data_IF_110322958955
#
_entry.id   IF_110322958955
#
_cell.length_a   1.000
_cell.length_b   1.000
_cell.length_c   1.000
_cell.angle_alpha   90.00
_cell.angle_beta   90.00
_cell.angle_gamma   90.00
#
_symmetry.space_group_name_H-M   'P 1'
#
loop_
_entity.id
_entity.type
_entity.pdbx_description
1 polymer ?
#
# COMPACT_ATOMS: atom_id res chain seq x y z
N UNK A 1 22.41 48.09 82.01
CA UNK A 1 22.58 46.36 81.60
C UNK A 1 24.18 46.06 82.51
N UNK A 2 24.36 45.73 83.47
CA UNK A 2 25.26 45.27 84.55
C UNK A 2 26.19 44.48 83.73
N UNK A 3 27.64 44.87 83.92
CA UNK A 3 28.81 44.05 83.08
C UNK A 3 29.23 43.29 84.46
N UNK A 4 28.83 41.92 84.48
CA UNK A 4 29.76 41.03 85.98
C UNK A 4 31.10 40.41 85.34
N UNK A 5 31.93 41.45 86.07
CA UNK A 5 33.41 40.94 85.69
C UNK A 5 33.81 39.62 86.16
N UNK A 6 33.08 39.21 87.29
CA UNK A 6 33.74 37.95 87.72
C UNK A 6 33.19 36.79 85.97
N UNK A 7 32.16 37.31 86.02
CA UNK A 7 31.50 36.15 84.62
C UNK A 7 31.98 36.41 83.54
N UNK A 8 32.84 37.40 83.31
CA UNK A 8 33.89 37.66 82.41
C UNK A 8 34.93 36.98 82.57
N UNK A 9 35.76 36.65 83.83
CA UNK A 9 36.93 35.95 84.12
C UNK A 9 36.86 34.41 84.20
N UNK A 10 35.59 34.27 84.16
CA UNK A 10 35.67 32.71 84.39
C UNK A 10 35.22 32.31 83.21
N UNK A 11 34.91 32.88 82.45
CA UNK A 11 34.51 32.57 80.93
C UNK A 11 35.68 32.64 80.64
N UNK A 12 37.10 33.66 80.56
CA UNK A 12 38.44 33.60 80.00
C UNK A 12 39.22 32.44 80.76
N UNK A 13 38.90 32.44 81.84
CA UNK A 13 40.05 31.17 82.52
C UNK A 13 39.44 29.90 81.81
N UNK A 14 37.90 29.98 81.65
CA UNK A 14 37.28 28.16 81.28
C UNK A 14 38.50 28.43 79.15
N UNK A 15 38.34 29.34 78.76
CA UNK A 15 38.68 29.38 77.57
C UNK A 15 40.48 29.13 77.54
N UNK A 16 40.96 29.68 78.60
CA UNK A 16 42.29 29.33 78.83
C UNK A 16 42.83 27.89 78.93
N UNK A 17 42.27 27.31 80.22
CA UNK A 17 42.09 25.75 80.41
C UNK A 17 41.90 24.52 78.80
N UNK A 18 40.67 25.20 78.18
CA UNK A 18 40.62 24.27 76.98
C UNK A 18 41.51 24.71 76.29
N UNK A 19 42.38 26.42 76.09
CA UNK A 19 43.65 26.14 74.91
C UNK A 19 44.85 25.50 75.43
N UNK A 20 44.80 25.10 76.90
CA UNK A 20 46.16 24.62 76.95
C UNK A 20 46.06 22.85 77.11
N UNK A 21 44.73 22.35 76.82
CA UNK A 21 44.68 20.79 76.83
C UNK A 21 44.56 20.30 75.50
N UNK A 22 44.28 21.84 74.12
CA UNK A 22 45.04 20.72 72.98
C UNK A 22 46.57 20.46 72.79
N UNK A 23 46.59 19.31 72.23
CA UNK A 23 47.92 19.74 71.62
C UNK A 23 47.76 20.63 70.17
N UNK A 24 48.91 21.43 70.17
CA UNK A 24 48.68 22.24 68.95
C UNK A 24 49.07 21.98 67.49
N UNK A 25 49.84 20.02 67.53
CA UNK A 25 50.20 19.91 66.73
C UNK A 25 48.93 19.22 65.84
N UNK A 26 47.80 18.61 67.04
CA UNK A 26 46.82 18.37 66.89
C UNK A 26 45.89 19.42 65.66
N UNK A 27 45.78 20.17 66.01
CA UNK A 27 44.91 21.51 65.49
C UNK A 27 45.37 21.64 64.24
N UNK A 28 46.89 21.86 64.03
CA UNK A 28 47.53 21.98 62.77
C UNK A 28 47.24 20.63 61.97
N UNK A 29 46.98 19.68 62.27
CA UNK A 29 47.29 18.38 61.36
C UNK A 29 45.43 18.35 60.98
N UNK A 30 44.12 18.93 61.87
CA UNK A 30 43.22 18.95 61.51
C UNK A 30 42.93 20.08 60.48
N UNK A 31 43.74 20.88 60.63
CA UNK A 31 43.77 22.21 59.89
C UNK A 31 43.91 21.96 58.33
N UNK A 32 45.53 20.95 58.19
CA UNK A 32 45.95 20.39 56.98
C UNK A 32 44.86 19.51 56.37
N UNK A 33 43.95 18.62 56.98
CA UNK A 33 43.41 17.47 56.79
C UNK A 33 42.06 18.47 56.16
N UNK A 34 41.38 19.61 57.06
CA UNK A 34 40.22 20.41 56.61
C UNK A 34 40.24 21.01 55.37
N UNK A 35 42.11 21.66 54.69
CA UNK A 35 42.10 22.20 53.69
C UNK A 35 42.32 21.51 52.74
N UNK A 36 43.01 19.56 52.67
CA UNK A 36 43.02 19.50 51.77
C UNK A 36 41.57 18.78 51.28
N UNK A 37 40.65 18.84 52.44
CA UNK A 37 39.32 18.20 51.98
C UNK A 37 38.56 19.10 50.95
N UNK A 38 38.80 20.56 51.68
CA UNK A 38 38.09 21.77 51.10
C UNK A 38 38.17 21.70 49.62
N UNK A 39 39.78 21.51 49.02
CA UNK A 39 40.26 21.13 47.87
C UNK A 39 39.47 20.01 46.76
N UNK A 40 39.60 19.16 47.32
CA UNK A 40 39.22 17.64 47.34
C UNK A 40 37.60 18.05 46.85
N UNK A 41 37.33 18.83 47.60
CA UNK A 41 35.48 19.15 47.50
C UNK A 41 35.57 19.86 45.90
N UNK A 42 36.45 21.04 45.85
CA UNK A 42 36.39 21.96 45.15
C UNK A 42 36.29 21.61 43.71
N UNK A 43 37.21 20.20 43.67
CA UNK A 43 38.17 19.68 42.34
C UNK A 43 36.31 18.70 41.65
N UNK A 44 36.05 17.87 43.34
CA UNK A 44 34.89 17.17 42.26
C UNK A 44 33.42 17.73 42.18
N UNK A 45 33.30 19.29 42.67
CA UNK A 45 32.24 20.06 42.34
C UNK A 45 32.37 20.58 40.94
N UNK A 46 33.80 20.84 40.56
CA UNK A 46 33.95 21.43 39.22
C UNK A 46 34.15 20.01 38.16
N UNK A 47 34.11 18.77 38.41
CA UNK A 47 34.44 17.56 37.72
C UNK A 47 32.67 17.32 37.52
N UNK A 48 32.25 17.73 38.36
CA UNK A 48 30.43 17.27 38.86
C UNK A 48 29.95 18.31 37.72
N UNK A 49 30.12 19.75 37.75
CA UNK A 49 29.80 20.56 36.90
C UNK A 49 30.34 20.41 35.56
N UNK A 50 31.29 20.15 34.75
CA UNK A 50 31.42 19.59 33.70
C UNK A 50 30.53 18.25 33.25
N UNK A 51 30.60 17.13 33.89
CA UNK A 51 30.03 15.59 33.67
C UNK A 51 28.36 15.95 33.36
N UNK A 52 28.00 17.24 34.55
CA UNK A 52 26.62 17.54 34.29
C UNK A 52 26.36 18.27 32.51
N UNK A 53 27.29 19.36 32.30
CA UNK A 53 27.33 19.67 31.66
C UNK A 53 27.53 19.31 30.11
N UNK A 54 28.35 18.35 29.99
CA UNK A 54 28.54 16.65 29.41
C UNK A 54 27.13 15.81 28.66
N UNK A 55 26.28 15.79 29.87
CA UNK A 55 25.21 14.71 29.72
C UNK A 55 24.21 15.44 29.27
N UNK A 56 23.98 17.07 29.59
CA UNK A 56 23.14 18.05 28.98
C UNK A 56 23.69 17.93 27.29
N UNK A 57 24.65 18.16 26.80
CA UNK A 57 24.80 18.28 25.59
C UNK A 57 24.61 16.87 24.53
N UNK A 58 25.06 15.97 25.76
CA UNK A 58 24.76 14.73 25.09
C UNK A 58 22.91 14.31 24.94
N UNK A 59 22.26 14.96 25.52
CA UNK A 59 20.76 14.78 26.18
C UNK A 59 20.41 15.40 24.38
N UNK A 60 20.67 16.61 24.42
CA UNK A 60 20.08 17.59 23.26
C UNK A 60 20.54 16.75 21.91
N UNK A 61 21.76 16.07 21.90
CA UNK A 61 21.97 15.19 20.85
C UNK A 61 20.96 14.32 20.58
N UNK A 62 21.08 13.77 21.14
CA UNK A 62 20.10 12.22 21.44
C UNK A 62 18.83 13.04 20.88
N UNK A 63 17.91 13.63 21.12
CA UNK A 63 16.84 14.30 20.67
C UNK A 63 16.95 14.76 19.59
N UNK A 64 17.76 15.40 19.06
CA UNK A 64 18.15 16.05 17.48
C UNK A 64 18.61 14.44 16.66
N UNK A 65 18.82 13.85 17.26
CA UNK A 65 18.91 12.36 16.17
C UNK A 65 17.71 11.60 16.00
N UNK A 66 16.75 11.90 17.14
CA UNK A 66 15.94 11.25 17.05
C UNK A 66 14.71 11.83 16.21
N UNK A 67 14.89 12.84 16.50
CA UNK A 67 13.53 13.93 14.99
C UNK A 67 14.50 13.41 13.56
N UNK A 68 15.74 13.49 13.13
CA UNK A 68 16.39 13.18 12.28
C UNK A 68 15.74 11.77 11.68
N UNK A 69 16.05 10.91 12.77
CA UNK A 69 15.35 9.79 12.32
C UNK A 69 13.83 9.32 11.87
N UNK A 70 13.26 10.08 12.38
CA UNK A 70 12.02 10.61 12.49
C UNK A 70 11.13 11.17 11.06
N UNK A 71 12.24 11.77 10.97
CA UNK A 71 12.18 12.88 9.61
C UNK A 71 12.61 11.75 8.55
N UNK A 72 13.67 11.10 8.01
CA UNK A 72 14.23 10.05 7.61
C UNK A 72 12.93 9.01 7.16
N UNK A 73 12.83 8.60 8.58
CA UNK A 73 11.22 7.41 8.12
C UNK A 73 10.24 8.12 7.31
N UNK A 74 9.81 8.61 7.75
CA UNK A 74 8.57 9.94 6.78
C UNK A 74 9.12 10.14 5.77
N UNK A 75 10.28 10.38 4.89
CA UNK A 75 10.87 10.24 3.37
C UNK A 75 10.88 9.22 3.15
N UNK A 76 11.22 8.18 3.63
CA UNK A 76 11.23 6.87 3.30
C UNK A 76 10.13 6.48 2.97
N UNK A 77 9.05 6.38 3.84
CA UNK A 77 7.51 5.98 3.50
C UNK A 77 6.97 6.85 2.00
N UNK A 78 7.06 7.95 2.09
CA UNK A 78 6.96 8.47 0.93
C UNK A 78 7.56 8.32 0.16
N UNK A 79 9.05 8.12 -0.33
CA UNK A 79 9.31 7.68 -0.84
C UNK A 79 9.04 6.42 -1.58
N UNK A 80 9.00 5.14 -0.65
CA UNK A 80 8.22 4.19 -0.90
C UNK A 80 6.71 4.12 -1.76
N UNK A 81 6.32 4.77 -1.07
CA UNK A 81 4.67 5.05 -1.59
C UNK A 81 4.85 5.57 -3.10
N UNK A 82 5.82 6.51 -3.75
CA UNK A 82 6.34 6.81 -4.76
C UNK A 82 6.65 5.65 -5.58
N UNK A 83 7.73 4.71 -5.39
CA UNK A 83 8.03 3.71 -6.11
C UNK A 83 7.22 2.62 -6.14
N UNK A 84 6.41 2.59 -4.98
CA UNK A 84 5.13 1.56 -5.29
C UNK A 84 4.00 2.45 -6.56
N UNK A 85 3.89 3.27 -6.33
CA UNK A 85 2.86 3.70 -7.54
C UNK A 85 4.08 4.17 -9.07
N UNK A 86 4.91 3.70 -8.67
CA UNK A 86 5.44 4.12 -9.98
C UNK A 86 6.06 2.90 -11.09
N UNK A 87 6.28 1.89 -10.09
CA UNK A 87 5.71 0.88 -10.31
C UNK A 87 4.91 -0.18 -10.73
N UNK A 88 3.96 -0.01 -9.72
CA UNK A 88 2.55 -0.66 -9.58
C UNK A 88 1.52 -0.13 -10.86
N UNK A 89 1.62 1.86 -10.78
CA UNK A 89 0.75 2.17 -11.60
C UNK A 89 1.25 2.26 -12.97
N UNK A 90 2.69 1.92 -13.02
CA UNK A 90 3.04 1.76 -14.54
C UNK A 90 2.47 0.39 -14.80
N UNK A 91 2.12 -0.66 -13.63
CA UNK A 91 1.78 -2.10 -14.38
C UNK A 91 0.16 -1.69 -14.89
N UNK A 92 -0.53 -0.73 -13.89
CA UNK A 92 -2.07 -0.63 -14.60
C UNK A 92 -1.70 0.11 -15.97
N UNK A 93 -0.92 0.92 -16.56
CA UNK A 93 -1.13 1.55 -17.69
C UNK A 93 -0.26 0.89 -18.59
N UNK A 94 0.55 -0.09 -18.14
CA UNK A 94 1.36 -0.65 -19.61
C UNK A 94 1.82 -1.58 -19.10
N UNK A 95 1.10 -3.30 -18.76
CA UNK A 95 2.02 -4.61 -19.06
C UNK A 95 3.00 -4.59 -17.78
N UNK A 96 2.78 -5.97 -16.70
CA UNK A 96 3.59 -6.02 -15.62
C UNK A 96 4.70 -6.90 -15.94
N UNK A 97 5.95 -5.76 -16.06
CA UNK A 97 7.32 -6.72 -16.54
C UNK A 97 7.78 -6.98 -15.08
N UNK A 98 7.43 -8.30 -15.07
CA UNK A 98 8.18 -9.34 -14.01
C UNK A 98 6.86 -9.98 -12.40
N UNK A 99 5.54 -9.99 -12.70
CA UNK A 99 4.99 -11.04 -11.90
C UNK A 99 3.94 -11.43 -13.20
N UNK A 100 3.52 -13.04 -12.57
CA UNK A 100 2.94 -13.59 -13.73
C UNK A 100 1.75 -13.22 -13.79
N UNK A 101 1.17 -12.86 -15.05
CA UNK A 101 -0.27 -11.99 -15.36
C UNK A 101 -1.20 -12.52 -14.93
N UNK A 102 -2.16 -12.11 -13.25
CA UNK A 102 -3.01 -12.22 -13.48
C UNK A 102 -4.10 -12.81 -14.42
N UNK A 103 -4.02 -13.63 -15.03
CA UNK A 103 -5.16 -14.45 -15.49
C UNK A 103 -5.66 -14.06 -17.05
N UNK A 104 -5.13 -12.57 -17.40
CA UNK A 104 -5.46 -12.07 -18.60
C UNK A 104 -4.72 -12.58 -19.61
N UNK A 105 -3.96 -12.22 -20.32
CA UNK A 105 -2.97 -12.57 -21.23
C UNK A 105 -2.64 -14.15 -21.24
N UNK A 106 -2.87 -15.43 -20.54
CA UNK A 106 -2.91 -16.61 -20.06
C UNK A 106 -4.31 -17.28 -20.68
N UNK A 107 -5.64 -16.48 -20.37
CA UNK A 107 -7.14 -16.97 -20.74
C UNK A 107 -7.17 -15.94 -22.46
N UNK A 108 -6.44 -15.10 -22.67
CA UNK A 108 -6.55 -14.44 -24.28
C UNK A 108 -5.45 -15.31 -25.35
N UNK A 109 -4.39 -15.69 -24.71
CA UNK A 109 -3.57 -17.21 -25.21
C UNK A 109 -4.23 -18.17 -25.30
N UNK A 110 -4.89 -18.91 -24.44
CA UNK A 110 -5.90 -20.21 -24.66
C UNK A 110 -7.02 -19.62 -25.64
N UNK A 111 -7.59 -18.80 -25.23
CA UNK A 111 -9.19 -18.10 -26.40
C UNK A 111 -8.47 -17.95 -27.74
N UNK A 112 -7.14 -17.25 -28.19
CA UNK A 112 -7.01 -17.11 -28.88
C UNK A 112 -6.22 -18.65 -30.13
N UNK A 113 -5.63 -18.88 -28.92
CA UNK A 113 -5.16 -20.83 -29.62
C UNK A 113 -6.17 -21.78 -29.96
N UNK A 114 -7.64 -21.72 -29.13
CA UNK A 114 -8.82 -22.34 -29.54
C UNK A 114 -9.45 -21.71 -30.79
N UNK A 115 -9.68 -20.46 -31.01
CA UNK A 115 -10.11 -19.75 -32.04
C UNK A 115 -8.92 -20.30 -32.95
N UNK A 116 -7.74 -20.05 -33.01
CA UNK A 116 -6.87 -20.47 -33.87
C UNK A 116 -7.59 -22.27 -34.62
N UNK A 117 -7.23 -23.07 -33.85
CA UNK A 117 -7.79 -24.37 -33.84
C UNK A 117 -9.01 -24.65 -34.05
N UNK A 118 -10.18 -23.90 -34.14
CA UNK A 118 -11.87 -23.58 -34.71
C UNK A 118 -11.40 -23.19 -36.35
N UNK A 119 -10.26 -21.98 -36.66
CA UNK A 119 -10.43 -21.74 -37.85
C UNK A 119 -9.25 -22.84 -38.81
N UNK A 120 -8.63 -23.74 -38.36
CA UNK A 120 -7.71 -24.93 -38.86
C UNK A 120 -8.44 -25.83 -39.13
N UNK A 121 -9.43 -26.26 -38.01
CA UNK A 121 -10.29 -27.31 -38.23
C UNK A 121 -11.57 -27.06 -39.16
N UNK A 122 -11.84 -25.76 -39.86
CA UNK A 122 -12.77 -25.46 -41.07
C UNK A 122 -12.48 -26.08 -42.15
N UNK A 123 -13.85 -27.12 -42.80
CA UNK A 123 -13.64 -27.46 -44.02
C UNK A 123 -13.84 -26.26 -44.69
N UNK A 124 -13.58 -26.06 -45.97
CA UNK A 124 -14.08 -25.32 -46.88
C UNK A 124 -15.30 -25.55 -47.24
N UNK A 125 -15.94 -24.55 -47.58
CA UNK A 125 -17.41 -24.77 -47.76
C UNK A 125 -17.90 -24.48 -49.08
N UNK A 126 -16.34 -24.14 -50.13
CA UNK A 126 -16.88 -23.73 -51.46
C UNK A 126 -15.10 -23.54 -52.20
N UNK A 127 -15.30 -23.66 -53.59
CA UNK A 127 -14.01 -23.96 -54.68
C UNK A 127 -14.45 -23.01 -55.41
N UNK A 128 -13.14 -21.59 -55.94
CA UNK A 128 -13.37 -20.64 -56.78
C UNK A 128 -12.05 -21.16 -57.70
N UNK A 129 -12.19 -20.88 -58.47
CA UNK A 129 -11.27 -20.39 -59.51
C UNK A 129 -11.59 -19.43 -60.81
N UNK A 130 -9.95 -18.88 -61.42
CA UNK A 130 -9.95 -17.99 -62.61
C UNK A 130 -9.00 -17.99 -63.51
N UNK A 131 -9.39 -17.61 -64.55
CA UNK A 131 -8.27 -17.39 -65.60
C UNK A 131 -7.76 -16.09 -65.02
N UNK A 132 -6.22 -15.53 -65.21
CA UNK A 132 -5.50 -14.26 -65.23
C UNK A 132 -6.17 -13.24 -65.81
N UNK A 133 -6.80 -12.20 -64.85
CA UNK A 133 -6.93 -11.15 -65.02
C UNK A 133 -8.75 -11.46 -65.61
N UNK A 134 -9.29 -13.08 -64.87
CA UNK A 134 -11.08 -12.73 -64.69
C UNK A 134 -11.35 -13.01 -63.61
N UNK A 135 -12.58 -12.58 -63.42
CA UNK A 135 -13.29 -12.48 -62.19
C UNK A 135 -13.90 -13.91 -61.37
N UNK A 136 -13.64 -14.11 -60.19
CA UNK A 136 -13.51 -15.54 -59.64
C UNK A 136 -14.81 -16.45 -60.08
N UNK A 137 -14.75 -17.27 -60.33
CA UNK A 137 -16.30 -18.30 -60.89
C UNK A 137 -16.15 -19.46 -59.87
N UNK A 138 -17.09 -19.97 -59.16
CA UNK A 138 -17.11 -20.91 -58.72
C UNK A 138 -16.79 -22.22 -59.76
N UNK A 139 -16.23 -23.14 -58.59
CA UNK A 139 -15.98 -24.44 -59.56
C UNK A 139 -16.21 -25.54 -58.26
N UNK A 140 -16.46 -26.81 -59.15
CA UNK A 140 -16.33 -28.11 -58.30
C UNK A 140 -15.01 -28.68 -57.34
N UNK A 141 -15.59 -29.17 -56.56
CA UNK A 141 -14.21 -29.59 -55.43
C UNK A 141 -13.14 -30.38 -56.71
N UNK A 142 -13.36 -31.36 -57.77
CA UNK A 142 -12.65 -32.38 -58.56
C UNK A 142 -12.16 -31.30 -59.56
N UNK A 143 -12.99 -30.03 -60.15
CA UNK A 143 -12.06 -29.12 -60.85
C UNK A 143 -10.80 -28.45 -60.09
N UNK A 144 -10.79 -28.08 -58.95
CA UNK A 144 -10.23 -27.53 -57.99
C UNK A 144 -9.05 -28.46 -57.75
N UNK A 145 -9.06 -29.61 -57.31
CA UNK A 145 -8.37 -30.58 -57.28
C UNK A 145 -7.59 -30.69 -58.24
N UNK A 146 -7.86 -30.89 -59.44
CA UNK A 146 -6.97 -31.19 -60.66
C UNK A 146 -6.30 -29.83 -61.10
N UNK A 147 -6.81 -28.56 -60.85
CA UNK A 147 -5.68 -26.94 -61.09
C UNK A 147 -4.66 -27.24 -60.03
N UNK A 148 -4.81 -27.95 -58.58
CA UNK A 148 -3.58 -27.56 -57.58
C UNK A 148 -3.03 -28.93 -58.07
N UNK A 149 -2.74 -30.00 -58.60
CA UNK A 149 -2.13 -31.17 -58.81
C UNK A 149 -1.43 -30.63 -60.47
N UNK A 150 -1.96 -29.91 -61.31
CA UNK A 150 -1.36 -29.64 -62.72
C UNK A 150 -1.05 -28.37 -62.99
N UNK A 151 -0.74 -27.58 -62.24
CA UNK A 151 -0.37 -26.11 -62.42
C UNK A 151 0.20 -25.60 -63.98
N UNK A 152 0.93 -26.42 -64.67
CA UNK A 152 1.62 -26.50 -65.73
C UNK A 152 0.78 -26.50 -67.18
N UNK A 153 -0.48 -27.67 -66.63
CA UNK A 153 -1.55 -27.36 -67.67
C UNK A 153 -2.33 -26.53 -68.41
N UNK A 154 -1.97 -25.20 -67.17
CA UNK A 154 -2.64 -23.90 -67.78
C UNK A 154 -1.35 -22.89 -67.45
N UNK A 155 -0.94 -22.96 -69.00
CA UNK A 155 0.76 -21.97 -69.20
C UNK A 155 -0.48 -20.56 -70.11
N UNK A 156 -0.88 -19.64 -68.90
CA UNK A 156 -1.44 -18.36 -68.71
C UNK A 156 -1.83 -18.10 -67.24
N UNK A 157 -1.85 -18.57 -65.89
CA UNK A 157 -2.01 -17.97 -64.77
C UNK A 157 -3.80 -18.68 -64.19
N UNK A 158 -3.72 -20.21 -64.57
CA UNK A 158 -4.80 -20.24 -63.80
C UNK A 158 -4.83 -20.77 -62.19
N UNK A 159 -5.40 -19.81 -61.84
CA UNK A 159 -5.69 -19.70 -60.01
C UNK A 159 -7.01 -20.27 -59.62
N UNK A 160 -6.33 -21.43 -58.69
CA UNK A 160 -7.88 -21.91 -57.23
C UNK A 160 -7.72 -21.95 -56.05
N UNK A 161 -8.75 -21.32 -55.59
CA UNK A 161 -8.72 -21.00 -53.98
C UNK A 161 -10.05 -21.56 -53.34
N UNK A 162 -9.62 -22.15 -52.29
CA UNK A 162 -11.13 -22.45 -51.15
C UNK A 162 -11.58 -21.23 -50.39
N UNK A 163 -13.13 -21.29 -50.14
CA UNK A 163 -13.74 -20.77 -49.37
C UNK A 163 -14.11 -21.35 -47.91
N UNK A 164 -13.58 -20.23 -46.57
CA UNK A 164 -13.87 -20.69 -45.95
C UNK A 164 -15.74 -20.09 -44.88
N UNK A 165 -16.06 -20.71 -44.07
CA UNK A 165 -17.14 -19.61 -43.67
C UNK A 165 -16.72 -18.65 -42.76
N UNK A 166 -17.25 -17.61 -42.31
CA UNK A 166 -17.12 -16.48 -41.60
C UNK A 166 -17.54 -17.33 -40.15
N UNK A 167 -16.21 -17.49 -39.40
CA UNK A 167 -16.54 -17.93 -38.11
C UNK A 167 -17.77 -17.16 -37.31
N UNK A 168 -18.48 -17.98 -36.77
CA UNK A 168 -19.35 -17.31 -36.05
C UNK A 168 -19.06 -16.69 -34.77
N UNK A 169 -19.88 -15.09 -35.13
CA UNK A 169 -19.29 -14.01 -34.14
C UNK A 169 -20.04 -14.42 -32.91
N UNK A 170 -19.24 -14.77 -31.55
CA UNK A 170 -19.70 -15.21 -30.41
C UNK A 170 -20.44 -14.02 -29.54
N UNK A 171 -21.74 -13.89 -30.05
CA UNK A 171 -22.35 -13.15 -29.18
C UNK A 171 -22.39 -14.15 -27.75
N UNK A 172 -21.73 -13.60 -26.96
CA UNK A 172 -21.36 -13.65 -25.46
C UNK A 172 -20.09 -13.87 -24.52
N UNK A 173 -19.64 -12.85 -24.60
CA UNK A 173 -18.88 -12.74 -23.52
C UNK A 173 -19.09 -11.69 -22.41
N UNK A 174 -20.47 -12.20 -21.51
CA UNK A 174 -20.27 -11.31 -20.01
C UNK A 174 -20.84 -12.52 -18.91
N UNK A 175 -19.13 -12.92 -18.79
CA UNK A 175 -19.04 -13.46 -17.75
C UNK A 175 -18.40 -12.05 -17.00
N UNK A 176 -18.87 -11.27 -16.02
CA UNK A 176 -18.55 -10.11 -15.50
C UNK A 176 -17.61 -10.39 -14.50
N UNK A 177 -16.46 -9.98 -14.79
CA UNK A 177 -15.34 -9.60 -13.70
C UNK A 177 -15.81 -7.73 -13.71
N UNK A 178 -16.12 -7.69 -12.72
CA UNK A 178 -16.94 -6.29 -12.49
C UNK A 178 -15.38 -5.49 -11.47
N UNK A 179 -14.34 -5.27 -11.96
CA UNK A 179 -13.66 -4.29 -10.95
C UNK A 179 -13.57 -3.82 -10.22
N UNK A 180 -13.22 -3.44 -9.10
CA UNK A 180 -14.10 -2.88 -8.11
C UNK A 180 -14.83 -1.26 -8.38
N UNK A 181 -13.50 -0.74 -9.14
CA UNK A 181 -13.99 0.80 -9.80
C UNK A 181 -15.17 0.44 -10.57
N UNK A 182 -15.28 -0.59 -11.28
CA UNK A 182 -17.12 -0.81 -12.01
C UNK A 182 -18.08 -0.86 -11.19
N UNK A 183 -17.88 -1.81 -9.96
CA UNK A 183 -18.82 -1.94 -9.06
C UNK A 183 -19.27 -0.48 -7.69
N UNK A 184 -17.78 0.41 -8.00
CA UNK A 184 -18.15 1.39 -7.20
C UNK A 184 -19.28 2.56 -8.51
N UNK A 185 -18.77 2.69 -9.50
CA UNK A 185 -19.55 3.41 -10.95
C UNK A 185 -20.92 3.38 -10.50
N UNK A 186 -20.66 1.37 -10.73
CA UNK A 186 -22.45 1.38 -10.53
C UNK A 186 -23.08 1.68 -9.73
N UNK A 187 -22.49 1.68 -8.03
CA UNK A 187 -22.92 2.29 -6.89
C UNK A 187 -23.43 3.78 -7.22
N UNK A 188 -22.55 4.28 -7.50
CA UNK A 188 -22.55 5.87 -8.02
C UNK A 188 -24.06 6.11 -8.92
N UNK A 189 -24.26 5.24 -9.32
CA UNK A 189 -25.61 5.45 -10.98
C UNK A 189 -26.95 4.91 -10.47
N UNK A 190 -26.74 3.70 -9.46
CA UNK A 190 -27.36 3.12 -9.10
C UNK A 190 -28.28 2.99 -7.54
N UNK A 191 -27.70 3.33 -6.53
CA UNK A 191 -28.23 4.02 -5.08
C UNK A 191 -29.41 4.69 -5.17
N UNK A 192 -30.34 4.41 -4.67
CA UNK A 192 -31.55 5.66 -4.45
C UNK A 192 -31.23 6.87 -3.61
N UNK A 193 -31.88 7.24 -3.66
CA UNK A 193 -31.70 8.68 -3.39
C UNK A 193 -31.71 8.61 -1.58
N UNK A 194 -30.50 9.66 -1.04
CA UNK A 194 -30.59 9.14 0.17
C UNK A 194 -29.54 7.75 0.81
N UNK A 195 -29.48 7.27 -0.27
CA UNK A 195 -28.81 6.04 0.20
C UNK A 195 -26.84 6.28 0.19
N UNK A 196 -26.20 5.58 1.20
CA UNK A 196 -25.17 5.80 0.49
C UNK A 196 -24.37 5.10 1.31
N UNK A 197 -23.13 4.35 0.00
CA UNK A 197 -22.05 3.56 0.63
C UNK A 197 -20.85 3.62 0.99
N UNK A 198 -20.17 3.99 2.03
CA UNK A 198 -18.64 3.79 2.76
C UNK A 198 -17.70 2.47 3.20
N UNK A 199 -17.04 2.71 1.94
CA UNK A 199 -15.85 1.99 1.85
C UNK A 199 -14.87 2.31 2.90
N UNK A 200 -14.20 1.42 3.87
CA UNK A 200 -13.26 1.53 4.84
C UNK A 200 -12.09 0.27 4.98
N UNK A 201 -10.90 1.08 4.89
CA UNK A 201 -9.46 -0.05 4.84
C UNK A 201 -9.15 0.56 5.87
N UNK A 202 -8.10 -0.41 6.60
CA UNK A 202 -7.35 -0.48 7.46
C UNK A 202 -6.03 -1.47 7.17
N UNK A 203 -5.05 -1.41 8.36
CA UNK A 203 -3.88 -2.23 7.94
C UNK A 203 -3.61 -3.44 7.84
N UNK A 204 -4.60 -3.88 7.92
CA UNK A 204 -5.06 -5.39 8.01
C UNK A 204 -6.54 -6.54 7.71
N UNK A 205 -7.31 -5.07 6.72
CA UNK A 205 -8.79 -5.26 6.88
C UNK A 205 -9.48 -3.55 5.58
N UNK A 206 -10.80 -4.72 5.75
CA UNK A 206 -11.11 -3.69 4.44
C UNK A 206 -13.03 -3.73 4.29
N UNK A 207 -13.75 -3.00 5.14
CA UNK A 207 -15.06 -3.53 5.57
C UNK A 207 -16.17 -2.19 4.45
N UNK A 208 -17.31 -2.49 4.13
CA UNK A 208 -18.31 -1.96 3.41
C UNK A 208 -19.23 -1.64 4.26
N UNK A 209 -19.99 -0.29 4.67
CA UNK A 209 -21.34 -0.04 5.40
C UNK A 209 -22.22 0.56 4.31
N UNK A 210 -23.49 -0.02 4.71
CA UNK A 210 -24.51 0.48 3.37
C UNK A 210 -25.53 1.57 4.77
N UNK A 211 -25.85 3.27 4.40
CA UNK A 211 -26.32 3.93 4.87
C UNK A 211 -27.69 3.94 4.03
N UNK A 212 -28.98 4.24 4.89
CA UNK A 212 -30.35 4.13 4.27
C UNK A 212 -30.35 5.28 4.36
N UNK A 213 -31.61 6.43 3.84
CA UNK A 213 -31.80 7.68 3.95
C UNK A 213 -31.61 8.32 5.24
N UNK A 214 -31.80 7.78 5.71
CA UNK A 214 -31.87 8.65 7.72
C UNK A 214 -30.72 8.27 7.73
N UNK A 215 -29.37 7.91 7.29
CA UNK A 215 -27.65 7.63 7.73
C UNK A 215 -27.75 6.84 8.76
N UNK A 216 -28.56 5.76 8.44
CA UNK A 216 -28.56 4.59 9.47
C UNK A 216 -27.89 3.72 9.07
N UNK A 217 -27.03 2.75 9.48
CA UNK A 217 -25.96 1.69 9.12
C UNK A 217 -26.90 0.54 9.17
N UNK A 218 -27.02 -0.07 8.15
CA UNK A 218 -28.06 -1.05 7.25
C UNK A 218 -27.34 -2.33 7.19
N UNK A 219 -27.24 -4.04 7.69
CA UNK A 219 -27.32 -5.12 7.72
C UNK A 219 -27.63 -5.64 6.56
N UNK A 220 -26.96 -6.07 5.57
CA UNK A 220 -26.96 -6.72 4.37
C UNK A 220 -26.32 -8.29 4.23
N UNK A 221 -27.22 -9.23 3.78
CA UNK A 221 -26.14 -10.11 3.48
C UNK A 221 -25.34 -10.18 2.45
N UNK A 222 -24.02 -10.21 2.41
CA UNK A 222 -22.89 -10.46 2.03
C UNK A 222 -21.92 -11.83 2.67
N UNK A 223 -21.22 -12.71 1.53
CA UNK A 223 -20.12 -13.49 1.90
C UNK A 223 -19.22 -12.85 2.28
N UNK A 224 -18.71 -11.61 2.32
CA UNK A 224 -17.63 -11.07 2.51
C UNK A 224 -16.28 -11.31 2.21
N UNK A 225 -15.84 -12.30 0.65
CA UNK A 225 -14.88 -12.99 0.42
C UNK A 225 -14.74 -12.17 -0.84
N UNK A 226 -14.88 -10.67 -1.25
CA UNK A 226 -14.53 -9.94 -2.41
C UNK A 226 -15.05 -9.16 -1.63
N UNK A 227 -14.77 -7.55 -2.04
CA UNK A 227 -14.78 -5.92 -1.42
C UNK A 227 -15.66 -5.62 -2.58
N UNK A 228 -15.76 -6.01 -3.98
CA UNK A 228 -16.31 -5.58 -5.51
C UNK A 228 -17.86 -6.07 -5.07
N UNK A 229 -17.82 -7.81 -4.68
CA UNK A 229 -19.39 -8.57 -4.38
C UNK A 229 -19.99 -7.92 -3.19
N UNK A 230 -19.37 -7.44 -2.26
CA UNK A 230 -19.86 -6.41 -1.41
C UNK A 230 -20.81 -5.45 -1.17
N UNK A 231 -19.53 -4.70 -2.12
CA UNK A 231 -19.81 -3.50 -2.47
C UNK A 231 -21.83 -3.33 -3.59
N UNK A 232 -21.47 -4.49 -4.59
CA UNK A 232 -22.53 -4.82 -5.62
C UNK A 232 -24.05 -5.27 -4.32
N UNK A 233 -23.85 -6.54 -3.40
CA UNK A 233 -24.75 -7.27 -2.55
C UNK A 233 -25.54 -6.06 -2.02
N UNK A 234 -24.68 -4.85 -1.47
CA UNK A 234 -25.17 -3.29 -0.63
C UNK A 234 -25.93 -2.62 -1.81
N UNK A 235 -25.92 -2.61 -3.02
CA UNK A 235 -26.59 -1.84 -3.94
C UNK A 235 -27.48 -2.49 -4.58
N UNK A 236 -27.81 -3.90 -4.59
CA UNK A 236 -29.17 -4.65 -4.74
C UNK A 236 -29.78 -4.44 -3.64
N UNK A 237 -29.52 -5.07 -2.22
CA UNK A 237 -30.06 -4.88 -1.40
C UNK A 237 -30.58 -3.56 -1.24
N UNK A 238 -30.37 -2.30 -1.24
CA UNK A 238 -31.01 -0.88 -1.32
C UNK A 238 -31.69 -0.97 -2.41
N UNK A 239 -31.67 -1.35 -3.25
CA UNK A 239 -33.09 -0.45 -4.71
C UNK A 239 -33.93 -2.28 -3.95
N UNK A 240 -33.48 -3.11 -3.60
CA UNK A 240 -34.61 -4.13 -3.01
C UNK A 240 -35.04 -3.51 -2.02
N UNK A 241 -34.97 -2.92 -1.29
CA UNK A 241 -35.25 -2.27 0.08
C UNK A 241 -36.30 -1.10 -0.12
N UNK A 242 -36.19 -0.41 -1.42
CA UNK A 242 -36.37 0.83 -1.49
C UNK A 242 -37.94 0.22 -2.54
N UNK A 243 -37.73 -0.29 -3.19
CA UNK A 243 -38.84 -1.33 -3.79
C UNK A 243 -39.83 -1.64 -2.73
N UNK A 244 -39.49 -2.40 -1.91
CA UNK A 244 -40.40 -2.80 -1.07
C UNK A 244 -41.44 -2.21 -0.11
N UNK A 245 -40.34 -0.80 0.39
CA UNK A 245 -40.98 -0.01 1.24
C UNK A 245 -42.46 1.03 -0.33
N UNK A 246 -41.63 1.53 -1.57
CA UNK A 246 -43.12 1.52 -2.03
C UNK A 246 -44.28 0.60 -2.60
N UNK A 247 -43.90 -0.49 -2.45
CA UNK A 247 -45.28 -1.53 -2.76
C UNK A 247 -45.96 -1.96 -1.24
N UNK A 248 -45.55 -1.36 -0.36
CA UNK A 248 -46.17 -1.67 1.02
C UNK A 248 -46.77 -0.39 1.61
N UNK A 249 -47.05 0.75 0.30
CA UNK A 249 -47.92 1.93 1.07
C UNK A 249 -48.98 1.58 -0.08
#
# INVERSE_FOLDING_TARGET
MSFNPLLSLARNAKRQKMDMQCDPQWVLDLAAERDQLREERDSLESECSRVTGQNARLHDQIVELYQDRDQLRAELIKANDRYQRDVYGLNNEGDPIGGEPPGGYANDNAKLRAELDAIRGQKPVAWQSRFTDEEWAKCSRGHFDWVKREPEAFPGGYEARELYALPPQQLGAEERDVPLHAAINRACGELPDGWSIEVNAERDGAWVALLNAELEVVEFPTNNERLDYTVNDAVEFAILSTRQAEEGE
#
